data_IF_584049461180
#
_entry.id   IF_584049461180
#
_cell.length_a   1.000
_cell.length_b   1.000
_cell.length_c   1.000
_cell.angle_alpha   90.00
_cell.angle_beta   90.00
_cell.angle_gamma   90.00
#
_symmetry.space_group_name_H-M   'P 1'
#
loop_
_entity.id
_entity.type
_entity.pdbx_description
1 polymer ?
#
# COMPACT_ATOMS: atom_id res chain seq x y z
N UNK A 1 -19.28 -46.88 -31.13
CA UNK A 1 -18.32 -45.97 -30.38
C UNK A 1 -18.16 -44.65 -30.52
N UNK A 2 -18.67 -43.94 -30.28
CA UNK A 2 -18.78 -43.09 -29.18
C UNK A 2 -17.60 -42.36 -28.72
N UNK A 3 -18.19 -40.89 -29.12
CA UNK A 3 -17.35 -39.85 -28.69
C UNK A 3 -16.29 -39.83 -27.56
N UNK A 4 -15.06 -39.42 -27.99
CA UNK A 4 -14.20 -38.51 -27.40
C UNK A 4 -13.91 -37.21 -27.32
N UNK A 5 -14.72 -35.68 -27.12
CA UNK A 5 -13.76 -35.30 -26.58
C UNK A 5 -14.43 -34.02 -25.55
N UNK A 6 -14.09 -34.19 -24.07
CA UNK A 6 -14.67 -32.94 -23.40
C UNK A 6 -13.64 -33.08 -21.77
N UNK A 7 -12.71 -33.29 -21.30
CA UNK A 7 -12.15 -33.21 -20.66
C UNK A 7 -10.88 -32.96 -20.12
N UNK A 8 -10.38 -31.85 -20.90
CA UNK A 8 -9.30 -31.07 -20.99
C UNK A 8 -9.01 -29.51 -21.15
N UNK A 9 -10.28 -28.99 -20.84
CA UNK A 9 -10.51 -27.32 -21.20
C UNK A 9 -11.42 -26.86 -19.61
N UNK A 10 -11.72 -27.45 -18.52
CA UNK A 10 -12.33 -26.82 -17.46
C UNK A 10 -11.96 -26.48 -16.61
N UNK A 11 -10.17 -27.05 -16.14
CA UNK A 11 -9.74 -26.83 -14.81
C UNK A 11 -9.04 -25.75 -14.73
N UNK A 12 -9.15 -24.78 -15.71
CA UNK A 12 -8.19 -23.41 -15.32
C UNK A 12 -9.77 -22.52 -15.03
N UNK A 13 -9.07 -21.28 -13.61
CA UNK A 13 -10.28 -20.43 -13.62
C UNK A 13 -11.17 -20.33 -12.62
N UNK A 14 -11.36 -21.60 -11.84
CA UNK A 14 -11.67 -21.46 -10.48
C UNK A 14 -10.50 -21.03 -9.38
N UNK A 15 -10.20 -19.87 -9.35
CA UNK A 15 -9.53 -19.06 -8.25
C UNK A 15 -9.95 -19.75 -7.08
N UNK A 16 -9.43 -20.65 -6.39
CA UNK A 16 -9.76 -21.16 -4.97
C UNK A 16 -9.43 -20.27 -3.97
N UNK A 17 -10.20 -19.22 -3.46
CA UNK A 17 -9.75 -18.26 -2.43
C UNK A 17 -9.04 -19.65 -1.36
N UNK A 18 -7.91 -20.17 -1.56
CA UNK A 18 -7.37 -20.35 -0.25
C UNK A 18 -7.03 -19.68 1.23
N UNK A 19 -8.52 -19.54 1.90
CA UNK A 19 -8.11 -18.81 3.15
C UNK A 19 -6.97 -19.56 3.81
N UNK A 20 -6.03 -18.57 3.94
CA UNK A 20 -4.95 -19.05 4.12
C UNK A 20 -5.33 -18.92 5.68
N UNK A 21 -5.58 -20.26 6.45
CA UNK A 21 -5.87 -20.88 7.78
C UNK A 21 -4.40 -19.92 9.08
N UNK A 22 -4.71 -19.60 9.72
CA UNK A 22 -3.73 -18.75 10.58
C UNK A 22 -2.54 -19.73 11.03
N UNK A 23 -2.99 -21.09 11.29
CA UNK A 23 -1.78 -22.38 11.07
C UNK A 23 -1.08 -22.77 10.46
N UNK A 24 -1.01 -21.86 9.05
CA UNK A 24 -0.14 -22.28 7.93
C UNK A 24 0.72 -21.01 7.82
N UNK A 25 0.26 -20.06 8.67
CA UNK A 25 1.68 -18.99 8.81
C UNK A 25 3.10 -19.26 9.46
N UNK A 26 3.74 -19.62 8.99
CA UNK A 26 4.97 -20.28 10.23
C UNK A 26 5.34 -19.58 10.90
N UNK A 27 5.60 -18.27 10.89
CA UNK A 27 5.95 -16.95 11.24
C UNK A 27 5.01 -16.89 12.47
N UNK A 28 3.56 -17.16 12.52
CA UNK A 28 2.69 -16.58 13.41
C UNK A 28 2.82 -17.31 14.47
N UNK A 29 2.68 -16.63 15.63
CA UNK A 29 2.43 -16.98 17.14
C UNK A 29 1.74 -16.13 17.39
N UNK A 30 0.31 -16.71 18.13
CA UNK A 30 -0.29 -15.77 19.13
C UNK A 30 -0.61 -15.08 20.22
N UNK A 31 1.12 -15.65 20.61
CA UNK A 31 1.56 -15.86 22.08
C UNK A 31 2.24 -14.27 22.22
N UNK A 32 3.24 -14.06 21.20
CA UNK A 32 4.05 -13.03 21.17
C UNK A 32 2.97 -11.59 20.71
N UNK A 33 1.99 -11.85 19.73
CA UNK A 33 1.44 -10.92 19.37
C UNK A 33 0.39 -10.09 20.66
N UNK A 34 0.27 -10.83 22.01
CA UNK A 34 -0.53 -10.31 22.70
C UNK A 34 0.55 -9.79 23.81
N UNK A 35 1.70 -10.42 24.00
CA UNK A 35 2.83 -9.75 24.82
C UNK A 35 2.81 -7.93 24.41
N UNK A 36 2.74 -7.57 23.21
CA UNK A 36 3.26 -6.23 22.66
C UNK A 36 2.05 -5.21 22.09
N UNK A 37 0.65 -5.36 22.56
CA UNK A 37 -0.24 -5.08 22.80
C UNK A 37 -0.33 -3.77 23.73
N UNK A 38 1.00 -3.82 24.72
CA UNK A 38 1.18 -2.49 25.84
C UNK A 38 2.17 -1.07 25.67
N UNK A 39 2.53 -0.72 24.28
CA UNK A 39 2.72 0.48 23.80
C UNK A 39 1.45 1.72 24.39
N UNK A 40 1.57 2.13 25.01
CA UNK A 40 0.41 3.39 25.61
C UNK A 40 1.21 4.48 24.83
N UNK A 41 2.13 4.87 24.98
CA UNK A 41 3.09 6.12 25.05
C UNK A 41 3.92 6.48 23.85
N UNK A 42 4.14 7.52 23.29
CA UNK A 42 5.33 7.86 22.23
C UNK A 42 6.57 7.61 22.78
N UNK A 43 7.52 7.46 21.56
CA UNK A 43 8.83 6.87 22.32
C UNK A 43 9.61 8.31 21.64
N UNK A 44 10.82 8.52 22.43
CA UNK A 44 11.89 8.97 21.99
C UNK A 44 12.57 8.87 20.82
N UNK A 45 12.87 9.73 20.15
CA UNK A 45 13.85 9.08 19.01
C UNK A 45 14.79 10.45 18.43
N UNK A 46 15.73 10.46 18.20
CA UNK A 46 16.59 10.86 17.24
C UNK A 46 16.16 11.55 15.73
N UNK A 47 15.99 13.26 15.85
CA UNK A 47 15.02 13.43 14.57
C UNK A 47 16.13 14.01 14.03
N UNK A 48 15.86 13.63 12.47
CA UNK A 48 16.50 14.48 11.79
C UNK A 48 15.99 14.13 10.16
N UNK A 49 15.87 15.26 9.20
CA UNK A 49 15.61 15.28 7.72
C UNK A 49 16.29 15.63 6.98
N UNK A 50 16.14 15.04 5.56
CA UNK A 50 16.89 15.99 4.81
C UNK A 50 15.97 15.60 2.78
N UNK A 51 16.50 16.13 1.60
CA UNK A 51 15.45 15.82 0.78
C UNK A 51 16.32 15.11 -0.43
N UNK A 52 15.51 13.85 -0.77
CA UNK A 52 16.17 13.20 -1.69
C UNK A 52 15.15 13.39 -3.55
N UNK A 53 16.03 13.05 -4.73
CA UNK A 53 15.38 12.67 -5.76
C UNK A 53 15.80 14.36 -6.13
N UNK A 54 14.95 14.99 -7.26
CA UNK A 54 14.68 16.19 -7.38
C UNK A 54 15.44 16.54 -8.62
N UNK A 55 15.13 17.27 -9.38
CA UNK A 55 15.97 18.57 -10.92
C UNK A 55 15.66 19.73 -10.77
N UNK A 56 17.27 20.21 -11.26
CA UNK A 56 17.04 21.19 -11.46
C UNK A 56 16.02 21.86 -12.56
N UNK A 57 15.02 22.99 -13.17
CA UNK A 57 14.40 23.51 -14.47
C UNK A 57 14.39 25.07 -14.41
N UNK A 58 14.18 25.07 -15.68
CA UNK A 58 14.07 26.55 -15.95
C UNK A 58 12.85 27.08 -15.47
N UNK A 59 12.44 27.95 -14.23
CA UNK A 59 11.43 28.27 -13.80
C UNK A 59 11.49 30.03 -14.18
N UNK A 60 10.19 30.58 -14.38
CA UNK A 60 10.39 32.33 -14.34
C UNK A 60 11.03 33.03 -14.12
N UNK A 61 11.81 32.76 -12.61
CA UNK A 61 12.51 33.83 -12.16
C UNK A 61 13.95 33.03 -11.82
N UNK A 62 13.63 31.81 -13.22
CA UNK A 62 15.38 31.22 -13.17
C UNK A 62 15.38 29.97 -12.66
N UNK A 63 16.89 28.90 -12.65
CA UNK A 63 16.72 27.72 -11.98
C UNK A 63 15.91 27.53 -10.93
N UNK A 64 15.24 26.49 -10.95
CA UNK A 64 14.27 26.36 -9.25
C UNK A 64 14.73 24.49 -9.72
N UNK A 65 14.46 23.85 -8.19
CA UNK A 65 14.61 23.08 -8.11
C UNK A 65 12.90 22.09 -8.03
N UNK A 66 13.08 21.47 -8.87
CA UNK A 66 11.32 20.77 -8.49
C UNK A 66 11.43 19.02 -8.59
N UNK A 67 10.46 18.44 -8.06
CA UNK A 67 10.67 16.51 -7.72
C UNK A 67 10.91 16.50 -6.94
N UNK A 68 11.40 17.12 -5.59
CA UNK A 68 12.52 16.68 -4.13
C UNK A 68 11.51 16.51 -3.26
N UNK A 69 11.73 15.21 -2.84
CA UNK A 69 10.93 14.32 -1.42
C UNK A 69 11.03 14.00 -0.71
N UNK A 70 10.54 15.10 0.31
CA UNK A 70 10.84 15.06 1.64
C UNK A 70 11.47 14.01 2.69
N UNK A 71 12.05 13.87 3.77
CA UNK A 71 12.69 12.46 4.40
C UNK A 71 12.72 12.88 5.64
N UNK A 72 11.95 12.40 6.23
CA UNK A 72 12.12 12.20 8.20
C UNK A 72 12.67 11.33 8.55
N UNK A 73 13.73 11.84 9.14
CA UNK A 73 14.80 10.13 9.62
C UNK A 73 14.33 9.94 11.65
N UNK A 74 14.25 9.10 11.75
CA UNK A 74 13.58 9.12 13.15
C UNK A 74 14.21 7.73 13.83
N UNK A 75 15.55 7.80 14.63
CA UNK A 75 16.17 6.69 15.23
C UNK A 75 16.27 6.70 16.58
N UNK A 76 15.90 5.16 16.95
CA UNK A 76 15.52 5.21 18.29
C UNK A 76 17.15 4.95 19.29
N UNK A 77 16.82 5.13 20.28
CA UNK A 77 18.07 5.12 21.67
C UNK A 77 19.43 4.07 21.35
N UNK A 78 18.44 3.50 21.06
CA UNK A 78 19.33 1.93 20.43
C UNK A 78 18.85 1.07 19.24
N UNK A 79 19.46 1.10 18.55
CA UNK A 79 19.13 0.37 17.36
C UNK A 79 19.43 -1.23 17.23
N UNK A 80 18.85 -1.88 16.65
CA UNK A 80 18.54 -2.91 16.82
C UNK A 80 19.16 -4.19 15.82
N UNK A 81 18.11 -3.16 14.50
CA UNK A 81 17.30 -3.98 13.48
C UNK A 81 18.57 -3.54 12.02
N UNK A 82 19.61 -4.11 11.29
CA UNK A 82 20.02 -3.87 10.09
C UNK A 82 19.79 -3.11 9.14
N UNK A 83 18.35 -3.62 8.84
CA UNK A 83 17.69 -2.51 7.67
C UNK A 83 17.22 -1.69 8.40
N UNK A 84 16.43 -0.54 7.94
CA UNK A 84 15.35 0.45 8.36
C UNK A 84 14.16 -0.10 7.81
N UNK A 85 13.07 0.62 8.12
CA UNK A 85 11.61 0.66 7.58
C UNK A 85 11.64 2.31 6.63
N UNK A 86 11.18 2.03 6.07
CA UNK A 86 10.78 3.21 4.39
C UNK A 86 9.23 3.10 4.50
N UNK A 87 8.63 4.22 5.16
CA UNK A 87 6.87 3.87 5.14
C UNK A 87 6.42 5.28 4.22
N UNK A 88 5.99 4.25 2.90
CA UNK A 88 5.22 4.78 1.62
C UNK A 88 3.82 5.37 1.97
N UNK A 89 3.33 6.58 1.82
CA UNK A 89 1.77 6.87 2.19
C UNK A 89 0.74 6.44 1.03
N UNK A 90 -0.07 6.83 1.25
CA UNK A 90 -0.88 6.49 0.58
C UNK A 90 -1.66 8.19 -0.52
N UNK A 91 -3.10 7.44 -0.66
CA UNK A 91 -3.73 8.69 -1.26
C UNK A 91 -4.24 10.03 -0.70
N UNK A 92 -3.98 11.01 -0.60
CA UNK A 92 -4.55 12.07 0.39
C UNK A 92 -3.73 12.21 2.05
N UNK A 93 -2.90 11.57 2.03
CA UNK A 93 -2.28 11.60 3.21
C UNK A 93 -1.05 12.19 3.38
N UNK A 94 0.23 11.97 4.58
CA UNK A 94 1.63 12.69 4.67
C UNK A 94 2.59 11.23 5.36
N UNK A 95 3.57 11.85 5.54
CA UNK A 95 4.36 11.02 6.38
C UNK A 95 3.37 11.02 7.90
N UNK A 96 3.15 12.20 8.27
CA UNK A 96 2.38 12.57 9.46
C UNK A 96 1.71 11.54 9.98
N UNK A 97 0.72 10.64 9.00
CA UNK A 97 -0.65 9.59 9.71
C UNK A 97 0.31 8.45 9.95
N UNK A 98 1.83 8.19 9.98
CA UNK A 98 2.18 6.98 10.58
C UNK A 98 2.55 7.48 12.05
N UNK A 99 2.81 8.50 12.64
CA UNK A 99 2.87 9.18 14.01
C UNK A 99 1.93 8.52 14.81
N UNK A 100 1.73 9.36 15.43
CA UNK A 100 0.35 9.38 16.25
C UNK A 100 -0.92 9.31 15.82
N UNK A 101 -1.95 8.55 16.48
CA UNK A 101 -3.65 8.53 15.69
C UNK A 101 -4.11 9.62 15.84
N UNK A 102 -4.96 10.18 15.36
CA UNK A 102 -5.91 11.20 15.76
C UNK A 102 -6.73 11.71 16.72
N UNK A 103 -6.45 10.43 17.86
CA UNK A 103 -7.15 10.76 19.18
C UNK A 103 -5.98 10.24 19.78
N UNK A 104 -4.69 10.72 19.55
CA UNK A 104 -3.72 10.84 20.40
C UNK A 104 -2.94 9.84 20.71
N UNK A 105 -3.22 8.54 20.63
CA UNK A 105 -2.51 7.37 20.99
C UNK A 105 -1.64 7.20 19.96
N UNK A 106 -0.67 6.28 20.89
CA UNK A 106 1.10 5.92 19.87
C UNK A 106 0.23 5.14 18.51
N UNK A 107 1.09 5.71 17.36
CA UNK A 107 1.09 5.10 15.89
C UNK A 107 2.41 4.14 15.40
N UNK A 108 2.06 3.76 14.24
CA UNK A 108 3.48 2.66 13.91
C UNK A 108 4.22 2.89 13.99
N UNK A 109 4.93 4.45 13.65
CA UNK A 109 6.24 4.61 13.78
C UNK A 109 6.70 4.61 15.38
N UNK A 110 5.86 5.21 16.95
CA UNK A 110 6.62 4.44 18.05
C UNK A 110 6.76 3.73 18.36
N UNK A 111 5.49 2.31 17.53
CA UNK A 111 5.99 0.76 17.48
C UNK A 111 7.27 0.74 17.18
N UNK A 112 7.69 0.46 16.07
CA UNK A 112 8.94 0.36 15.27
C UNK A 112 10.14 1.27 15.54
N UNK A 113 10.21 2.36 16.20
CA UNK A 113 11.25 2.86 17.14
C UNK A 113 11.47 2.05 18.84
N UNK A 114 10.29 1.89 19.07
CA UNK A 114 10.16 0.88 20.28
C UNK A 114 11.19 -0.77 19.98
N UNK A 115 11.01 -1.04 18.84
CA UNK A 115 11.11 -2.55 18.72
C UNK A 115 13.25 -2.12 17.95
N UNK A 116 13.73 -1.10 17.79
CA UNK A 116 14.89 -0.97 17.40
C UNK A 116 14.99 -0.61 15.99
N UNK A 117 13.96 -0.66 15.65
CA UNK A 117 14.35 0.01 13.90
C UNK A 117 14.22 1.47 13.89
N UNK A 118 15.30 2.20 12.73
CA UNK A 118 14.95 2.98 12.40
C UNK A 118 14.24 3.31 11.13
N UNK A 119 13.21 4.64 11.72
CA UNK A 119 12.13 4.83 10.54
C UNK A 119 12.30 5.68 9.79
N UNK A 120 11.89 5.53 8.63
CA UNK A 120 12.12 6.84 7.17
C UNK A 120 10.92 7.12 7.05
N UNK A 121 10.16 8.35 7.29
CA UNK A 121 8.96 8.75 6.91
C UNK A 121 9.24 9.88 5.34
N UNK A 122 8.65 9.71 4.39
CA UNK A 122 8.37 10.61 3.41
C UNK A 122 7.18 11.22 2.94
N UNK A 123 6.98 12.49 2.33
CA UNK A 123 6.07 13.11 1.94
C UNK A 123 6.19 12.73 0.62
N UNK A 124 5.36 12.35 0.03
CA UNK A 124 5.46 12.32 -1.76
C UNK A 124 6.26 13.46 -2.02
N UNK A 125 6.66 12.96 -3.43
CA UNK A 125 6.92 14.47 -4.62
C UNK A 125 5.87 15.55 -4.63
N UNK A 126 5.79 17.00 -4.43
CA UNK A 126 4.70 17.41 -4.62
C UNK A 126 3.53 17.55 -3.43
N UNK A 127 3.74 17.13 -2.51
CA UNK A 127 3.39 16.69 -1.19
C UNK A 127 3.51 17.00 0.25
N UNK A 128 2.65 18.03 1.15
CA UNK A 128 2.63 18.24 2.25
C UNK A 128 4.50 19.01 2.02
N UNK A 129 5.31 18.49 3.05
CA UNK A 129 6.61 19.09 3.31
C UNK A 129 7.87 18.89 1.71
N UNK A 130 7.33 18.46 0.56
CA UNK A 130 7.82 18.29 -0.75
C UNK A 130 7.50 19.34 -1.52
N UNK A 131 8.23 20.32 -1.97
CA UNK A 131 7.97 21.42 -2.57
C UNK A 131 6.38 21.66 -3.47
N UNK A 132 5.49 21.74 -4.41
CA UNK A 132 4.85 21.98 -5.58
C UNK A 132 5.28 23.16 -6.10
N UNK A 133 6.32 22.84 -7.30
CA UNK A 133 7.03 23.67 -7.96
C UNK A 133 6.24 24.52 -8.78
N UNK A 134 5.80 25.31 -8.89
CA UNK A 134 4.84 26.84 -9.66
C UNK A 134 5.41 27.28 -10.51
N UNK A 135 6.16 26.24 -11.78
CA UNK A 135 6.41 26.79 -12.73
C UNK A 135 5.97 27.55 -13.94
N UNK A 136 4.34 27.15 -13.96
CA UNK A 136 3.18 27.89 -14.34
C UNK A 136 2.00 27.86 -13.44
N UNK A 137 1.27 28.76 -13.00
CA UNK A 137 0.01 28.84 -12.24
C UNK A 137 -1.24 28.07 -13.08
N UNK A 138 -0.95 27.15 -13.93
CA UNK A 138 -2.17 26.97 -14.99
C UNK A 138 -2.26 25.43 -14.76
N UNK A 139 -1.43 24.46 -14.15
CA UNK A 139 -1.71 23.12 -14.50
C UNK A 139 -1.57 22.67 -12.74
N UNK A 140 -2.34 23.14 -11.83
CA UNK A 140 -2.59 22.00 -10.53
C UNK A 140 -4.00 21.02 -11.16
N UNK A 141 -3.86 20.04 -11.89
CA UNK A 141 -5.31 19.68 -11.47
C UNK A 141 -4.88 18.66 -10.53
N UNK A 142 -5.18 18.87 -9.46
CA UNK A 142 -5.02 18.25 -8.44
C UNK A 142 -6.36 17.58 -7.85
N UNK A 143 -6.96 16.22 -7.48
CA UNK A 143 -7.37 15.97 -6.72
C UNK A 143 -7.68 16.22 -5.14
N UNK A 144 -8.97 16.61 -4.13
CA UNK A 144 -9.17 16.82 -3.02
C UNK A 144 -10.03 15.39 -3.01
N UNK A 145 -10.28 15.25 -1.23
CA UNK A 145 -11.36 14.24 -0.78
C UNK A 145 -12.58 15.30 -0.29
N UNK A 146 -13.72 15.18 -0.49
CA UNK A 146 -14.75 15.77 0.27
C UNK A 146 -15.23 14.98 1.83
N UNK A 147 -16.16 15.86 2.31
CA UNK A 147 -16.62 15.01 3.32
C UNK A 147 -17.11 13.52 3.61
N UNK A 148 -17.63 13.73 2.29
CA UNK A 148 -19.13 12.32 2.31
C UNK A 148 -17.87 11.19 1.99
N UNK A 149 -16.55 11.44 0.58
CA UNK A 149 -15.84 10.29 0.60
C UNK A 149 -14.93 10.13 1.69
N UNK A 150 -14.20 10.94 2.51
CA UNK A 150 -14.05 10.93 4.05
C UNK A 150 -14.42 10.06 4.61
N UNK A 151 -15.57 9.54 5.00
CA UNK A 151 -16.79 9.71 5.31
C UNK A 151 -17.50 8.32 5.47
N UNK A 152 -17.63 7.96 4.06
CA UNK A 152 -17.35 7.18 3.24
C UNK A 152 -17.13 6.14 3.30
N UNK A 153 -15.76 6.24 2.72
CA UNK A 153 -14.60 5.53 2.22
C UNK A 153 -13.55 5.11 3.69
N UNK A 154 -13.23 6.17 4.04
CA UNK A 154 -11.81 6.23 4.75
C UNK A 154 -12.57 5.49 6.05
N UNK A 155 -13.21 5.99 6.94
CA UNK A 155 -13.93 5.93 8.21
C UNK A 155 -14.99 5.65 9.09
N UNK A 156 -16.26 5.63 8.16
CA UNK A 156 -17.54 5.36 8.17
C UNK A 156 -18.32 4.41 7.23
N UNK A 157 -17.70 4.04 6.30
CA UNK A 157 -17.84 2.79 5.31
C UNK A 157 -19.41 1.95 5.86
N UNK A 158 -19.36 1.78 7.23
CA UNK A 158 -20.63 0.72 7.64
C UNK A 158 -21.61 1.49 7.66
N UNK A 159 -21.73 2.81 7.34
CA UNK A 159 -23.15 3.36 7.25
C UNK A 159 -23.56 3.30 5.74
N UNK A 160 -22.59 2.83 5.04
CA UNK A 160 -22.70 3.55 3.00
C UNK A 160 -23.51 2.08 2.72
N UNK A 161 -22.97 0.78 2.87
CA UNK A 161 -22.77 -0.56 2.53
C UNK A 161 -22.60 -0.24 0.69
N UNK A 162 -21.39 0.44 0.56
CA UNK A 162 -21.10 0.26 -0.89
C UNK A 162 -19.98 -0.82 -1.41
N UNK A 163 -19.89 -1.35 -0.32
CA UNK A 163 -19.33 -2.36 -0.83
C UNK A 163 -19.81 -3.66 0.78
N UNK A 164 -19.66 -5.13 0.34
CA UNK A 164 -20.63 -5.88 1.38
C UNK A 164 -19.82 -5.53 2.37
N UNK A 165 -18.29 -5.99 2.61
CA UNK A 165 -17.82 -5.89 4.01
C UNK A 165 -17.79 -4.49 4.77
N UNK A 166 -18.60 -3.61 4.49
CA UNK A 166 -18.32 -2.48 4.79
C UNK A 166 -19.10 -2.17 6.46
N UNK A 167 -20.24 -3.14 6.10
CA UNK A 167 -20.78 -2.80 7.80
C UNK A 167 -20.45 -3.77 8.76
N UNK A 168 -19.16 -4.65 8.58
CA UNK A 168 -18.23 -5.01 9.89
C UNK A 168 -17.28 -3.98 10.66
N UNK A 169 -17.31 -2.58 9.85
CA UNK A 169 -16.49 -1.64 10.51
C UNK A 169 -16.85 -1.26 12.22
N UNK A 170 -16.10 -1.39 12.62
CA UNK A 170 -16.17 -1.17 14.42
C UNK A 170 -15.13 -0.70 14.99
N UNK A 171 -13.77 -0.13 14.37
CA UNK A 171 -12.82 -0.20 15.38
C UNK A 171 -12.20 1.55 14.86
N UNK A 172 -13.16 2.40 14.36
CA UNK A 172 -12.82 3.98 14.25
C UNK A 172 -13.05 4.65 15.62
N UNK A 173 -11.70 5.11 16.18
CA UNK A 173 -12.03 5.79 16.99
C UNK A 173 -12.46 7.41 17.35
N UNK A 174 -14.03 6.96 17.79
CA UNK A 174 -14.37 7.97 18.25
C UNK A 174 -15.65 8.14 17.43
N UNK A 175 -16.71 9.39 16.82
CA UNK A 175 -18.31 9.33 16.27
C UNK A 175 -18.06 8.91 14.29
N UNK A 176 -16.86 9.27 13.61
CA UNK A 176 -17.01 9.59 12.43
C UNK A 176 -18.08 11.27 11.83
N UNK A 177 -18.15 11.75 13.23
CA UNK A 177 -18.91 12.66 12.70
C UNK A 177 -18.20 14.29 12.46
N UNK A 178 -18.71 15.46 12.27
CA UNK A 178 -18.02 16.30 11.96
C UNK A 178 -18.26 17.17 13.42
N UNK A 179 -17.23 17.88 14.19
CA UNK A 179 -17.17 18.40 15.45
C UNK A 179 -16.65 17.32 16.33
N UNK A 180 -16.78 15.89 15.97
CA UNK A 180 -15.63 14.92 16.80
C UNK A 180 -14.43 15.29 16.99
N UNK A 181 -13.39 14.94 18.46
CA UNK A 181 -11.95 15.72 17.94
C UNK A 181 -11.38 14.77 16.98
N UNK A 182 -11.84 13.42 17.04
CA UNK A 182 -10.73 12.45 16.14
C UNK A 182 -11.31 12.34 15.09
N UNK A 183 -12.48 13.01 14.51
CA UNK A 183 -13.19 12.69 12.97
C UNK A 183 -12.24 14.30 12.34
N UNK A 184 -12.05 15.50 13.26
CA UNK A 184 -11.88 16.93 12.66
C UNK A 184 -10.15 16.53 12.32
N UNK A 185 -9.78 15.89 13.65
CA UNK A 185 -8.34 15.71 13.63
C UNK A 185 -7.34 14.84 12.27
N UNK A 186 -8.12 13.68 11.94
CA UNK A 186 -8.25 12.93 10.57
C UNK A 186 -8.30 13.39 9.42
N UNK A 187 -9.63 14.62 9.36
CA UNK A 187 -10.00 15.19 8.30
C UNK A 187 -9.01 15.98 7.91
N UNK A 188 -8.51 16.74 8.76
CA UNK A 188 -7.27 18.03 8.84
C UNK A 188 -5.96 17.95 8.30
N UNK A 189 -6.18 16.63 8.47
CA UNK A 189 -4.72 15.18 8.21
C UNK A 189 -4.80 15.61 6.45
N UNK A 190 -5.84 15.07 6.33
CA UNK A 190 -6.43 15.10 4.18
C UNK A 190 -5.48 15.88 3.64
N UNK A 191 -4.48 15.68 3.03
CA UNK A 191 -4.07 17.33 1.72
C UNK A 191 -4.60 16.92 0.49
N UNK A 192 -4.21 17.65 -0.25
CA UNK A 192 -4.47 17.70 -2.02
C UNK A 192 -3.63 16.83 -2.58
N UNK A 193 -3.73 15.76 -3.42
CA UNK A 193 -3.10 15.24 -4.36
C UNK A 193 -2.54 15.37 -5.87
N UNK A 194 -1.82 15.29 -6.61
CA UNK A 194 -1.84 15.40 -7.76
C UNK A 194 -2.49 14.07 -8.47
N UNK A 195 -2.94 14.00 -9.65
CA UNK A 195 -3.47 13.34 -10.41
C UNK A 195 -2.29 11.83 -10.58
N UNK A 196 -3.07 10.89 -10.09
CA UNK A 196 -1.94 10.07 -10.81
C UNK A 196 -1.62 9.39 -11.92
N UNK A 197 -1.03 9.92 -12.70
CA UNK A 197 -0.30 9.27 -14.22
C UNK A 197 0.86 9.06 -14.38
N UNK A 198 0.92 8.01 -14.85
CA UNK A 198 2.54 7.24 -15.03
C UNK A 198 3.68 8.17 -15.01
N UNK A 199 3.87 8.96 -15.67
CA UNK A 199 5.34 10.44 -14.82
C UNK A 199 4.51 10.77 -13.67
N UNK A 200 3.72 10.73 -13.13
CA UNK A 200 3.70 11.65 -11.37
C UNK A 200 4.12 9.89 -10.87
N UNK A 201 3.64 8.80 -10.92
CA UNK A 201 3.83 7.78 -10.24
C UNK A 201 5.36 7.82 -10.30
N UNK A 202 6.14 7.39 -12.15
CA UNK A 202 7.82 7.67 -11.77
C UNK A 202 7.81 8.41 -10.85
N UNK A 203 7.57 9.67 -11.02
CA UNK A 203 8.59 10.61 -10.22
C UNK A 203 8.65 10.36 -8.92
N UNK A 204 7.82 9.89 -8.31
CA UNK A 204 7.17 8.85 -6.99
C UNK A 204 8.47 8.04 -6.85
N UNK A 205 8.40 7.22 -7.67
CA UNK A 205 9.49 5.91 -7.60
C UNK A 205 10.74 6.29 -7.76
N UNK A 206 10.94 7.19 -8.73
CA UNK A 206 12.58 7.49 -8.98
C UNK A 206 12.80 8.23 -7.34
N UNK A 207 11.95 9.04 -6.46
CA UNK A 207 12.37 9.67 -5.86
C UNK A 207 13.00 9.24 -4.22
N UNK A 208 11.81 7.64 -4.16
CA UNK A 208 11.96 6.86 -3.26
C UNK A 208 13.69 6.00 -3.63
N UNK A 209 13.29 5.44 -4.91
CA UNK A 209 14.87 4.71 -5.35
C UNK A 209 15.93 5.83 -5.08
N UNK A 210 15.79 6.82 -5.22
CA UNK A 210 16.95 7.62 -4.58
C UNK A 210 17.01 7.76 -3.20
N UNK A 211 15.87 7.61 -2.56
CA UNK A 211 16.24 7.33 -1.03
C UNK A 211 16.36 5.77 -0.49
N UNK A 212 16.77 4.99 -1.34
CA UNK A 212 17.26 3.72 -1.29
C UNK A 212 18.88 3.77 -1.87
N UNK A 213 19.20 4.32 -2.74
CA UNK A 213 20.54 4.45 -2.66
C UNK A 213 21.04 5.42 -2.06
N UNK A 214 20.62 6.44 -1.11
CA UNK A 214 21.10 7.16 -0.14
C UNK A 214 21.19 6.38 1.14
N UNK A 215 20.65 5.37 1.73
CA UNK A 215 20.14 4.89 2.52
C UNK A 215 20.72 3.37 2.86
N UNK A 216 20.81 2.74 1.83
CA UNK A 216 20.94 1.16 1.56
C UNK A 216 19.94 0.70 2.03
N UNK A 217 20.09 -0.73 1.77
CA UNK A 217 19.30 -2.15 1.89
C UNK A 217 17.91 -1.67 2.93
N UNK A 218 16.27 -1.70 2.58
CA UNK A 218 15.30 -1.05 3.86
C UNK A 218 14.28 -1.99 3.13
N UNK A 219 13.45 -2.17 4.08
CA UNK A 219 12.17 -2.91 4.44
C UNK A 219 11.17 -1.69 3.68
N UNK A 220 10.07 -2.24 2.78
CA UNK A 220 9.47 -0.67 2.31
C UNK A 220 7.72 -1.22 3.26
N UNK A 221 7.45 -0.54 3.78
CA UNK A 221 5.81 -0.53 3.96
C UNK A 221 4.99 0.66 3.38
N UNK A 222 4.06 0.03 2.90
CA UNK A 222 3.13 1.15 2.13
C UNK A 222 1.76 0.79 2.15
N UNK A 223 0.75 1.80 1.73
CA UNK A 223 -0.82 1.72 1.76
C UNK A 223 -1.09 2.34 0.75
N UNK A 224 -2.12 1.83 0.37
CA UNK A 224 -3.50 2.15 -0.60
C UNK A 224 -2.43 2.70 -2.01
N UNK A 225 -2.80 3.86 -1.77
CA UNK A 225 -2.16 4.52 -3.50
C UNK A 225 -0.22 4.16 -3.47
N UNK A 226 0.28 3.94 -2.20
CA UNK A 226 1.56 4.04 -1.94
C UNK A 226 2.12 2.27 -2.24
N UNK A 227 0.85 1.51 -2.45
CA UNK A 227 1.59 -0.25 -3.03
C UNK A 227 2.07 -0.06 -4.20
N UNK A 228 1.22 0.64 -5.55
CA UNK A 228 1.73 0.77 -6.79
C UNK A 228 3.04 0.93 -6.40
N UNK A 229 3.55 2.28 -5.56
CA UNK A 229 4.61 2.76 -5.79
C UNK A 229 5.90 1.62 -5.08
N UNK A 230 5.36 1.02 -4.02
CA UNK A 230 6.08 0.43 -3.62
C UNK A 230 6.58 -0.97 -4.61
N UNK A 231 5.55 -1.53 -5.57
CA UNK A 231 6.24 -2.17 -6.40
C UNK A 231 6.62 -1.94 -7.66
N UNK A 232 6.89 -0.76 -8.05
CA UNK A 232 7.76 0.33 -8.88
C UNK A 232 9.52 0.14 -8.23
N UNK A 233 9.51 0.75 -7.01
CA UNK A 233 10.83 0.60 -6.25
C UNK A 233 11.38 -0.52 -5.98
N UNK A 234 10.52 -1.41 -5.91
CA UNK A 234 10.79 -3.10 -5.71
C UNK A 234 11.50 -3.31 -7.02
N UNK A 235 10.75 -3.06 -7.96
CA UNK A 235 11.66 -3.40 -9.53
C UNK A 235 12.67 -2.38 -10.15
N UNK A 236 12.86 -1.31 -9.51
CA UNK A 236 13.74 -0.44 -10.08
C UNK A 236 15.27 -0.69 -9.01
N UNK A 237 15.25 -0.94 -7.87
CA UNK A 237 15.99 -1.65 -7.19
C UNK A 237 15.58 -2.28 -6.21
N UNK A 238 15.97 -3.65 -7.28
CA UNK A 238 15.57 -4.92 -6.29
C UNK A 238 16.39 -5.74 -5.64
N UNK A 239 17.76 -5.26 -5.49
CA UNK A 239 18.77 -5.72 -4.67
C UNK A 239 19.13 -4.63 -3.44
N UNK A 240 18.61 -3.38 -3.10
CA UNK A 240 18.09 -2.78 -2.20
C UNK A 240 16.66 -2.93 -1.59
N UNK A 241 15.42 -3.47 -2.04
CA UNK A 241 14.44 -3.64 -1.33
C UNK A 241 14.97 -5.01 -0.55
N UNK A 242 14.73 -5.36 0.67
CA UNK A 242 14.64 -6.32 1.01
C UNK A 242 13.10 -7.02 1.79
N UNK A 243 12.35 -6.26 1.89
CA UNK A 243 10.99 -7.23 1.91
C UNK A 243 9.99 -5.39 1.70
N UNK A 244 8.26 -5.97 1.02
CA UNK A 244 7.55 -5.29 1.17
C UNK A 244 6.31 -5.75 2.21
N UNK A 245 6.13 -4.49 2.62
CA UNK A 245 4.88 -5.02 3.24
C UNK A 245 3.67 -3.88 2.81
N UNK A 246 2.65 -4.05 1.89
CA UNK A 246 1.60 -3.60 1.40
C UNK A 246 0.32 -3.76 2.01
N UNK A 247 0.02 -2.71 2.71
CA UNK A 247 -1.44 -2.29 3.32
C UNK A 247 -2.15 -1.93 2.40
N UNK A 248 -3.37 -2.88 2.52
CA UNK A 248 -4.24 -2.37 1.40
C UNK A 248 -3.93 -1.49 0.24
N UNK A 249 -3.02 -2.30 -0.90
CA UNK A 249 -2.63 -1.70 -2.24
C UNK A 249 -3.32 -1.61 -3.07
N UNK A 250 -3.24 0.03 -3.65
CA UNK A 250 -4.58 0.43 -4.40
C UNK A 250 -4.24 -0.97 -5.78
N UNK A 251 -5.56 -1.55 -6.26
CA UNK A 251 -6.27 -2.09 -6.81
C UNK A 251 -7.35 -2.10 -7.71
N UNK A 252 -7.78 -3.23 -7.83
CA UNK A 252 -7.61 -4.56 -8.50
C UNK A 252 -6.35 -4.28 -9.69
N UNK A 253 -6.02 -5.04 -10.64
CA UNK A 253 -5.38 -5.08 -11.50
C UNK A 253 -6.28 -4.45 -12.75
N UNK A 254 -5.96 -3.80 -13.54
CA UNK A 254 -6.16 -3.05 -14.98
C UNK A 254 -7.58 -2.26 -14.79
N UNK A 255 -7.90 -2.04 -13.54
CA UNK A 255 -9.78 -1.73 -13.57
C UNK A 255 -9.86 -0.94 -12.26
N UNK A 256 -10.54 0.23 -11.89
CA UNK A 256 -10.41 0.21 -10.73
C UNK A 256 -12.21 -0.32 -10.30
N UNK A 257 -12.08 -0.27 -9.42
CA UNK A 257 -13.57 -0.84 -8.19
C UNK A 257 -13.62 -0.18 -7.11
N UNK A 258 -15.11 -0.06 -7.09
CA UNK A 258 -15.67 0.40 -5.16
C UNK A 258 -15.41 2.02 -5.78
N UNK A 259 -14.52 2.62 -5.20
CA UNK A 259 -14.26 3.74 -5.10
C UNK A 259 -14.29 4.66 -6.47
N UNK A 260 -13.54 3.99 -7.97
CA UNK A 260 -13.76 4.95 -8.86
C UNK A 260 -14.20 3.48 -9.71
N UNK A 261 -14.29 3.78 -11.02
CA UNK A 261 -14.81 3.27 -12.33
C UNK A 261 -13.96 3.66 -13.21
N UNK A 262 -13.63 2.10 -14.24
CA UNK A 262 -13.32 1.90 -15.50
C UNK A 262 -11.83 1.73 -15.18
N UNK A 263 -10.93 1.93 -16.71
CA UNK A 263 -9.66 1.17 -16.74
C UNK A 263 -8.78 1.91 -16.04
N UNK A 264 -7.74 1.03 -15.09
CA UNK A 264 -6.83 1.88 -14.35
C UNK A 264 -5.66 0.64 -14.66
N UNK A 265 -4.23 1.34 -13.91
CA UNK A 265 -3.34 0.81 -14.04
C UNK A 265 -2.96 -0.48 -15.66
N UNK A 266 -2.25 0.17 -16.23
CA UNK A 266 -1.78 -0.15 -17.43
C UNK A 266 -1.08 -1.31 -17.51
N UNK A 267 0.01 -1.40 -16.36
CA UNK A 267 0.85 -2.16 -16.43
C UNK A 267 -0.05 -3.49 -15.57
N UNK A 268 -0.96 -3.52 -15.37
CA UNK A 268 -1.38 -4.70 -14.27
C UNK A 268 -1.55 -3.80 -12.91
N UNK A 269 -0.40 -3.65 -12.39
CA UNK A 269 -0.93 -3.90 -10.90
C UNK A 269 0.05 -2.26 -10.69
N UNK A 270 -0.27 -1.70 -11.69
CA UNK A 270 0.96 -0.42 -11.91
C UNK A 270 0.47 0.90 -12.50
N UNK A 271 0.73 2.24 -12.51
CA UNK A 271 0.11 3.47 -13.51
C UNK A 271 1.44 3.55 -14.36
N UNK A 272 2.62 3.62 -13.28
CA UNK A 272 3.87 3.53 -14.27
C UNK A 272 4.72 2.30 -14.50
N UNK A 273 5.61 2.41 -15.48
CA UNK A 273 5.96 1.09 -16.27
C UNK A 273 6.70 0.25 -15.17
N UNK A 274 6.30 -0.76 -15.48
CA UNK A 274 7.48 -1.95 -14.85
C UNK A 274 8.08 -3.24 -15.50
N UNK A 275 8.92 -3.49 -15.25
CA UNK A 275 9.74 -4.83 -16.20
C UNK A 275 8.96 -5.95 -16.03
N UNK A 276 8.19 -6.72 -17.13
CA UNK A 276 7.79 -7.57 -16.97
C UNK A 276 8.88 -8.73 -18.23
N UNK A 277 8.38 -10.41 -17.87
CA UNK A 277 8.86 -11.26 -19.15
C UNK A 277 7.90 -11.69 -19.61
N UNK A 278 7.82 -12.20 -20.83
CA UNK A 278 8.38 -11.12 -21.71
C UNK A 278 7.91 -9.40 -21.39
N UNK A 279 8.85 -9.24 -22.42
CA UNK A 279 8.71 -7.43 -21.60
C UNK A 279 7.65 -6.95 -22.21
N UNK A 280 6.84 -5.62 -21.95
CA UNK A 280 5.79 -5.18 -22.01
C UNK A 280 6.29 -3.65 -22.29
N UNK A 281 5.58 -3.07 -23.28
CA UNK A 281 6.01 -1.55 -23.90
C UNK A 281 4.92 -1.01 -24.48
N UNK A 282 3.94 -0.43 -23.63
CA UNK A 282 2.43 -0.31 -24.16
C UNK A 282 2.38 0.73 -25.18
N UNK A 283 3.72 1.39 -25.31
CA UNK A 283 3.80 2.58 -26.27
C UNK A 283 3.64 2.16 -27.69
N UNK A 284 4.94 0.96 -27.90
CA UNK A 284 4.94 0.18 -28.73
C UNK A 284 3.63 -0.85 -29.06
N UNK A 285 3.27 -1.44 -28.37
CA UNK A 285 1.84 -2.48 -28.23
C UNK A 285 0.69 -2.03 -27.10
N UNK A 286 -0.21 -1.00 -27.42
CA UNK A 286 -1.02 -0.85 -26.40
C UNK A 286 -1.98 -2.18 -26.15
N UNK A 287 -1.69 -2.99 -26.56
CA UNK A 287 -2.04 -4.29 -26.94
C UNK A 287 -1.69 -5.40 -25.92
N UNK A 288 -0.41 -5.13 -25.66
CA UNK A 288 0.68 -6.06 -25.00
C UNK A 288 0.13 -7.21 -23.87
N UNK A 289 -1.14 -6.81 -23.22
CA UNK A 289 -1.81 -8.13 -22.50
C UNK A 289 -2.93 -8.34 -23.14
N UNK A 290 -2.93 -9.88 -23.39
CA UNK A 290 -4.34 -10.02 -23.59
C UNK A 290 -5.07 -10.53 -21.99
N UNK A 291 -6.05 -10.04 -21.89
CA UNK A 291 -6.86 -9.82 -20.34
C UNK A 291 -7.63 -10.83 -20.88
N UNK A 292 -8.26 -11.12 -19.56
CA UNK A 292 -9.36 -12.42 -19.11
C UNK A 292 -10.17 -11.92 -17.89
N UNK A 293 -11.31 -11.83 -17.99
CA UNK A 293 -12.58 -11.78 -17.24
C UNK A 293 -12.59 -13.26 -15.89
N UNK A 294 -12.00 -12.99 -15.33
CA UNK A 294 -12.34 -14.54 -13.96
C UNK A 294 -13.29 -13.67 -12.82
N UNK A 295 -14.59 -14.27 -13.15
CA UNK A 295 -15.71 -13.98 -12.27
C UNK A 295 -15.61 -15.05 -10.76
N UNK A 296 -16.30 -13.97 -9.87
CA UNK A 296 -15.97 -14.36 -8.18
C UNK A 296 -17.57 -15.43 -8.24
N UNK A 297 -16.97 -16.66 -7.86
CA UNK A 297 -18.42 -17.32 -7.40
C UNK A 297 -19.10 -17.04 -5.91
N UNK A 298 -18.38 -15.72 -5.34
CA UNK A 298 -19.16 -15.10 -4.66
C UNK A 298 -19.25 -13.74 -4.24
N UNK A 299 -20.56 -13.76 -4.51
CA UNK A 299 -21.13 -11.84 -4.78
C UNK A 299 -20.42 -11.00 -4.07
N UNK A 300 -19.84 -11.32 -2.37
CA UNK A 300 -18.89 -10.39 -1.62
C UNK A 300 -17.61 -10.21 -2.27
N UNK A 301 -17.17 -10.55 -3.29
CA UNK A 301 -15.84 -10.26 -4.18
C UNK A 301 -16.20 -9.92 -5.83
N UNK A 302 -15.10 -9.15 -5.68
CA UNK A 302 -15.03 -8.42 -7.40
C UNK A 302 -14.95 -9.80 -8.42
N UNK A 303 -15.33 -9.08 -9.56
CA UNK A 303 -14.79 -10.58 -10.31
C UNK A 303 -13.32 -9.92 -10.93
N UNK A 304 -12.35 -9.97 -11.57
CA UNK A 304 -11.16 -9.76 -11.24
C UNK A 304 -10.69 -9.67 -12.97
N UNK A 305 -9.80 -9.01 -13.25
CA UNK A 305 -9.47 -8.72 -14.57
C UNK A 305 -8.34 -9.14 -14.65
N UNK A 306 -7.62 -10.20 -15.20
CA UNK A 306 -6.28 -10.94 -15.37
C UNK A 306 -5.49 -10.83 -16.57
N UNK A 307 -4.08 -11.60 -16.32
CA UNK A 307 -4.36 -11.64 -17.87
C UNK A 307 -4.26 -13.31 -18.23
N UNK A 308 -4.31 -13.38 -19.58
CA UNK A 308 -4.31 -15.14 -19.97
C UNK A 308 -3.03 -15.37 -20.19
N UNK A 309 -3.09 -16.80 -20.18
CA UNK A 309 -1.95 -18.10 -19.74
C UNK A 309 -1.55 -17.81 -21.24
N UNK A 310 0.12 -17.81 -21.77
CA UNK A 310 0.68 -18.06 -20.33
C UNK A 310 1.10 -16.25 -19.79
N UNK A 311 1.19 -16.56 -18.63
CA UNK A 311 1.00 -14.95 -17.99
C UNK A 311 2.46 -14.21 -17.93
N UNK A 312 2.67 -13.09 -18.32
CA UNK A 312 4.05 -12.42 -17.88
C UNK A 312 4.01 -12.50 -16.79
N UNK A 313 5.97 -12.11 -16.58
CA UNK A 313 6.26 -12.37 -14.98
C UNK A 313 6.78 -11.10 -14.86
N UNK A 314 6.52 -11.26 -13.62
CA UNK A 314 7.63 -9.87 -12.81
C UNK A 314 8.81 -10.03 -12.24
N UNK A 315 9.89 -10.40 -12.91
CA UNK A 315 11.50 -11.13 -12.40
C UNK A 315 11.85 -10.40 -11.42
N UNK A 316 11.71 -8.45 -11.31
CA UNK A 316 12.74 -7.92 -10.45
C UNK A 316 11.58 -7.89 -8.84
N UNK A 317 10.25 -8.31 -8.68
CA UNK A 317 9.67 -8.88 -7.66
C UNK A 317 9.89 -9.57 -7.24
N UNK A 318 10.46 -11.13 -7.76
CA UNK A 318 10.82 -12.54 -7.57
C UNK A 318 11.67 -12.38 -6.44
N UNK A 319 12.78 -10.93 -6.21
CA UNK A 319 13.59 -11.75 -5.66
C UNK A 319 13.84 -11.09 -4.21
N UNK A 320 12.59 -10.55 -3.49
CA UNK A 320 11.90 -10.47 -2.24
C UNK A 320 10.60 -10.56 -2.06
N UNK A 321 10.29 -11.20 -0.32
CA UNK A 321 8.96 -11.67 -0.25
C UNK A 321 8.61 -10.47 0.22
N UNK A 322 7.12 -10.88 -0.42
CA UNK A 322 6.17 -9.72 -0.30
C UNK A 322 4.84 -9.68 0.60
N UNK A 323 4.54 -9.42 1.54
CA UNK A 323 3.53 -9.65 2.52
C UNK A 323 2.39 -8.70 2.35
N UNK A 324 0.85 -9.10 1.64
CA UNK A 324 -0.30 -8.13 1.32
C UNK A 324 -0.91 -7.94 2.79
N UNK A 325 -1.42 -7.23 3.21
CA UNK A 325 -2.44 -7.38 4.66
C UNK A 325 -3.92 -6.39 3.83
N UNK A 326 -4.72 -7.40 3.92
CA UNK A 326 -6.30 -7.19 4.68
C UNK A 326 -6.69 -6.80 5.15
N UNK A 327 -7.79 -5.70 5.80
CA UNK A 327 -8.46 -5.48 6.51
C UNK A 327 -9.96 -5.96 6.61
N UNK A 328 -10.79 -6.67 7.40
CA UNK A 328 -12.12 -7.07 7.18
C UNK A 328 -13.42 -6.40 6.49
N UNK A 329 -13.21 -5.30 7.23
CA UNK A 329 -14.29 -3.82 6.72
C UNK A 329 -14.04 -3.16 5.76
N UNK A 330 -12.37 -3.24 5.40
CA UNK A 330 -12.09 -2.46 4.49
C UNK A 330 -12.75 -2.63 2.88
N UNK A 331 -12.88 -1.45 2.01
CA UNK A 331 -12.80 -1.88 0.39
C UNK A 331 -12.37 -2.94 -0.03
N UNK A 332 -11.41 -2.97 0.26
CA UNK A 332 -9.78 -3.77 -0.25
C UNK A 332 -10.27 -5.01 -0.28
N UNK A 333 -11.27 -5.37 1.09
CA UNK A 333 -11.91 -6.76 1.27
C UNK A 333 -12.23 -7.12 0.15
N UNK A 334 -13.31 -6.43 -0.95
CA UNK A 334 -13.71 -6.76 -1.88
C UNK A 334 -13.34 -7.31 -3.31
N UNK A 335 -11.49 -6.57 -3.19
CA UNK A 335 -10.89 -6.84 -4.22
C UNK A 335 -9.26 -7.24 -4.22
N UNK A 336 -8.93 -7.46 -2.76
CA UNK A 336 -7.44 -7.45 -3.11
C UNK A 336 -7.50 -8.82 -3.17
N UNK A 337 -8.02 -9.47 -2.75
CA UNK A 337 -7.93 -10.70 -4.04
C UNK A 337 -7.42 -11.02 -5.60
N UNK A 338 -7.77 -10.25 -6.00
CA UNK A 338 -7.57 -10.17 -7.12
C UNK A 338 -6.04 -9.47 -7.89
N UNK A 339 -5.48 -8.94 -7.24
CA UNK A 339 -4.22 -8.36 -6.51
C UNK A 339 -3.42 -8.82 -6.25
N UNK A 340 -3.52 -10.22 -5.26
CA UNK A 340 -2.70 -11.34 -4.55
C UNK A 340 -2.46 -12.23 -6.03
N UNK A 341 -3.40 -12.94 -6.69
CA UNK A 341 -3.72 -13.09 -7.29
C UNK A 341 -2.99 -13.44 -8.79
N UNK A 342 -3.16 -11.70 -9.29
CA UNK A 342 -2.17 -11.11 -10.19
C UNK A 342 -0.53 -11.14 -9.79
N UNK A 343 -0.38 -10.64 -8.41
CA UNK A 343 1.10 -11.18 -8.30
C UNK A 343 1.93 -12.68 -8.85
N UNK A 344 0.92 -13.46 -7.49
CA UNK A 344 0.96 -15.03 -8.09
C UNK A 344 1.23 -15.35 -9.26
N UNK A 345 0.10 -14.87 -9.91
CA UNK A 345 0.29 -15.27 -11.70
C UNK A 345 1.55 -14.71 -12.24
N UNK A 346 2.37 -13.45 -12.43
CA UNK A 346 3.29 -13.26 -12.08
C UNK A 346 4.58 -13.67 -11.62
N UNK A 347 4.70 -14.45 -10.93
CA UNK A 347 5.65 -15.40 -10.37
C UNK A 347 6.24 -14.63 -9.24
N UNK A 348 5.21 -13.57 -8.31
CA UNK A 348 5.97 -12.84 -6.97
C UNK A 348 5.67 -13.58 -5.79
N UNK A 349 6.77 -13.89 -5.17
CA UNK A 349 6.92 -14.66 -3.52
C UNK A 349 5.90 -13.62 -2.74
N UNK A 350 4.96 -13.73 -2.90
CA UNK A 350 3.62 -12.92 -2.06
C UNK A 350 2.84 -13.80 -0.66
N UNK A 351 2.82 -13.70 0.14
CA UNK A 351 2.12 -14.27 1.40
C UNK A 351 0.99 -12.91 1.31
N UNK A 352 -0.22 -13.38 1.80
CA UNK A 352 -1.18 -12.35 1.88
C UNK A 352 -1.94 -12.82 3.58
N UNK A 353 -1.89 -11.82 4.20
CA UNK A 353 -2.35 -11.85 5.44
C UNK A 353 -3.83 -11.16 5.27
N UNK A 354 -5.19 -11.85 5.82
CA UNK A 354 -6.62 -11.38 5.91
C UNK A 354 -6.75 -11.48 7.84
N UNK A 355 -6.74 -9.92 8.49
CA UNK A 355 -6.85 -9.91 9.77
C UNK A 355 -8.23 -10.84 10.06
N UNK A 356 -8.97 -11.13 9.69
CA UNK A 356 -10.25 -11.86 9.94
C UNK A 356 -10.00 -13.12 10.28
N UNK A 357 -9.16 -13.88 9.23
CA UNK A 357 -8.42 -15.35 9.51
C UNK A 357 -7.24 -15.44 10.68
N UNK A 358 -6.62 -14.53 10.91
CA UNK A 358 -6.54 -14.58 12.95
C UNK A 358 -6.89 -14.41 13.79
N UNK A 359 -8.35 -14.55 13.65
CA UNK A 359 -9.59 -13.33 14.70
C UNK A 359 -9.43 -11.59 15.16
N UNK A 360 -8.41 -11.65 14.38
CA UNK A 360 -8.27 -9.53 14.16
C UNK A 360 -10.15 -9.30 13.43
N UNK A 361 -10.57 -8.53 14.28
CA UNK A 361 -12.28 -8.02 13.33
C UNK A 361 -12.32 -6.99 13.19
N UNK A 362 -13.47 -6.78 12.06
CA UNK A 362 -13.65 -5.22 12.61
C UNK A 362 -13.09 -3.79 11.54
N UNK A 363 -11.78 -4.01 11.37
CA UNK A 363 -10.91 -3.00 10.90
C UNK A 363 -11.25 -2.48 9.61
N UNK A 364 -11.11 -1.47 9.26
CA UNK A 364 -11.48 -0.38 7.81
C UNK A 364 -9.68 -0.33 7.18
N UNK A 365 -9.87 0.89 6.26
CA UNK A 365 -8.61 0.91 5.16
C UNK A 365 -7.80 1.30 6.21
N UNK A 366 -7.34 2.40 7.44
CA UNK A 366 -6.88 3.30 8.15
C UNK A 366 -6.42 2.33 9.42
N UNK A 367 -6.24 0.68 9.19
CA UNK A 367 -5.80 -0.10 10.34
C UNK A 367 -4.69 0.87 11.29
N UNK A 368 -3.61 1.37 10.76
CA UNK A 368 -2.96 2.15 11.60
C UNK A 368 -2.91 2.97 12.52
N UNK A 369 -4.26 3.55 12.31
CA UNK A 369 -4.94 4.30 12.93
C UNK A 369 -5.94 4.15 14.33
N UNK A 370 -6.35 3.14 13.99
CA UNK A 370 -7.82 2.25 14.85
C UNK A 370 -7.69 1.72 15.79
N UNK A 371 -8.58 1.54 16.61
CA UNK A 371 -8.27 1.20 18.04
C UNK A 371 -7.23 0.19 18.54
N UNK A 372 -7.34 -0.90 17.91
CA UNK A 372 -6.78 -1.85 17.66
C UNK A 372 -5.50 -2.08 17.06
N UNK A 373 -4.80 -0.78 16.41
CA UNK A 373 -3.51 -0.61 15.66
C UNK A 373 -2.44 -1.18 15.97
N UNK A 374 -2.60 -1.31 17.68
CA UNK A 374 -1.31 -2.32 18.27
C UNK A 374 -1.39 -3.98 18.49
N UNK A 375 -2.68 -4.28 18.12
CA UNK A 375 -2.74 -5.73 17.93
C UNK A 375 -2.52 -6.11 16.58
N UNK A 376 -1.95 -5.08 15.69
CA UNK A 376 -2.24 -5.37 14.16
C UNK A 376 -0.22 -5.27 14.09
N UNK A 377 0.19 -3.68 14.40
CA UNK A 377 1.28 -3.70 14.52
C UNK A 377 2.48 -4.90 14.47
N UNK A 378 2.45 -5.77 15.76
CA UNK A 378 3.64 -6.67 16.08
C UNK A 378 3.52 -7.76 14.73
N UNK A 379 2.04 -8.14 14.40
CA UNK A 379 2.13 -9.00 13.23
C UNK A 379 3.26 -8.98 12.28
N UNK A 380 3.12 -7.31 11.86
CA UNK A 380 4.53 -6.73 10.36
C UNK A 380 5.27 -7.17 11.43
N UNK A 381 6.15 -7.12 12.16
CA UNK A 381 7.31 -6.93 12.87
C UNK A 381 7.79 -8.25 13.29
N UNK A 382 7.01 -9.20 13.32
CA UNK A 382 6.94 -11.12 13.76
C UNK A 382 7.27 -11.19 12.32
N UNK A 383 6.99 -10.90 11.35
CA UNK A 383 7.27 -11.02 9.70
C UNK A 383 8.26 -10.37 8.91
N UNK A 384 8.64 -9.25 9.70
CA UNK A 384 10.15 -9.07 9.26
C UNK A 384 10.96 -9.88 9.90
N UNK A 385 11.15 -9.99 11.02
CA UNK A 385 11.88 -10.87 11.70
C UNK A 385 12.05 -12.33 11.30
N UNK A 386 11.02 -12.91 10.80
CA UNK A 386 10.81 -14.41 10.56
C UNK A 386 11.30 -14.31 9.20
N UNK A 387 11.10 -13.14 8.18
CA UNK A 387 11.66 -13.22 6.56
C UNK A 387 12.88 -12.57 6.05
N UNK A 388 12.91 -11.38 6.87
CA UNK A 388 14.61 -10.32 7.00
C UNK A 388 15.92 -11.19 7.72
N UNK A 389 16.60 -11.23 6.68
CA UNK A 389 17.65 -11.82 7.68
C UNK A 389 18.88 -10.68 7.72
#
# INVERSE_FOLDING_TARGET
>A
MLFLPLLYVLAQYTAVVIAINASSLSWYDPQLSALHATLKEEVFARRSYFYVGGKYINGTSGWVITDQMYVEKLEPQVVLHKYPLVFITGGFQIATNWLNTPDDRAGWASYFLSQGYVVYLADHVKRGRSPWAMASSALLNTTFTDLAFVQDYFIAGQRTKLWPQAVLHTQWPGTAEVGDPTFDQFYASQIQTPVDDGPYSQTIIDAYSALLDKIGASVLVSHSQGGPYGWGIGDSRPNLVKAIIALEPEGPPFENQVQKTGPARPYGITTAPITYSPAVNLTADPNAFTKVRVNSTDPDFANCLMQAEPAKQLPNLQKFPILMLTTEASYHAFYDHCTYSYLVQAGVNVEWLQLKDIGIHGNAHFVFMEKNNMEVVPLLDMWIRATVK
#
